data_IF_962650281888
#
_entry.id   IF_962650281888
#
_cell.length_a   1.000
_cell.length_b   1.000
_cell.length_c   1.000
_cell.angle_alpha   90.00
_cell.angle_beta   90.00
_cell.angle_gamma   90.00
#
_symmetry.space_group_name_H-M   'P 1'
#
loop_
_entity.id
_entity.type
_entity.pdbx_description
1 polymer ?
2 water ?
#
# COMPACT_ATOMS: atom_id res chain seq x y z
N UNK A 1 -8.60 13.10 10.28
CA UNK A 1 -7.61 12.51 9.33
C UNK A 1 -7.83 13.07 7.92
N UNK A 2 -6.75 13.27 7.18
CA UNK A 2 -6.87 13.79 5.82
C UNK A 2 -7.26 12.68 4.86
N UNK A 3 -7.84 13.06 3.72
CA UNK A 3 -8.28 12.12 2.71
C UNK A 3 -7.71 12.44 1.34
N UNK A 4 -7.31 11.41 0.61
CA UNK A 4 -6.82 11.55 -0.75
C UNK A 4 -7.78 10.68 -1.54
N UNK A 5 -8.19 11.12 -2.73
CA UNK A 5 -9.15 10.36 -3.51
C UNK A 5 -8.70 9.90 -4.89
N UNK A 6 -9.26 8.79 -5.33
CA UNK A 6 -8.96 8.23 -6.64
C UNK A 6 -10.21 7.58 -7.23
N UNK A 7 -10.65 8.08 -8.38
CA UNK A 7 -11.83 7.53 -9.05
C UNK A 7 -11.33 6.60 -10.14
N UNK A 8 -11.78 5.35 -10.11
CA UNK A 8 -11.34 4.36 -11.08
C UNK A 8 -11.78 4.61 -12.52
N UNK A 9 -12.60 5.64 -12.71
CA UNK A 9 -13.04 5.99 -14.04
C UNK A 9 -12.13 7.06 -14.63
N UNK A 10 -11.15 7.49 -13.84
CA UNK A 10 -10.19 8.51 -14.25
C UNK A 10 -8.78 7.98 -13.98
N UNK A 11 -8.44 6.85 -14.59
CA UNK A 11 -7.15 6.23 -14.39
C UNK A 11 -5.95 7.14 -14.58
N UNK A 12 -6.05 8.09 -15.50
CA UNK A 12 -4.94 9.00 -15.79
C UNK A 12 -4.54 9.90 -14.61
N UNK A 13 -5.39 9.96 -13.58
CA UNK A 13 -5.11 10.79 -12.41
C UNK A 13 -4.24 10.04 -11.40
N UNK A 14 -3.97 8.77 -11.68
CA UNK A 14 -3.18 7.93 -10.78
C UNK A 14 -1.85 8.55 -10.33
N UNK A 15 -1.02 9.02 -11.26
CA UNK A 15 0.26 9.61 -10.83
C UNK A 15 0.09 10.76 -9.83
N UNK A 16 -0.92 11.60 -10.05
CA UNK A 16 -1.16 12.73 -9.14
C UNK A 16 -1.62 12.21 -7.78
N UNK A 17 -2.47 11.18 -7.82
CA UNK A 17 -3.01 10.55 -6.62
C UNK A 17 -1.89 9.99 -5.74
N UNK A 18 -0.97 9.24 -6.35
CA UNK A 18 0.14 8.66 -5.61
C UNK A 18 1.05 9.74 -5.02
N UNK A 19 1.29 10.81 -5.77
CA UNK A 19 2.14 11.87 -5.26
C UNK A 19 1.47 12.56 -4.08
N UNK A 20 0.16 12.75 -4.15
CA UNK A 20 -0.56 13.38 -3.05
C UNK A 20 -0.52 12.50 -1.80
N UNK A 21 -0.54 11.19 -1.99
CA UNK A 21 -0.47 10.27 -0.85
C UNK A 21 0.92 10.35 -0.22
N UNK A 22 1.95 10.41 -1.04
CA UNK A 22 3.32 10.50 -0.51
C UNK A 22 3.46 11.79 0.31
N UNK A 23 2.83 12.87 -0.15
CA UNK A 23 2.90 14.14 0.56
C UNK A 23 2.34 14.00 1.97
N UNK A 24 1.30 13.20 2.12
CA UNK A 24 0.67 12.97 3.42
C UNK A 24 1.56 12.10 4.32
N UNK A 25 2.32 11.20 3.70
CA UNK A 25 3.18 10.29 4.44
C UNK A 25 4.57 10.85 4.78
N UNK A 26 5.04 11.80 3.98
CA UNK A 26 6.37 12.40 4.19
C UNK A 26 6.36 13.36 5.37
N UNK A 27 6.42 12.81 6.58
CA UNK A 27 6.40 13.62 7.80
C UNK A 27 7.72 13.58 8.57
N UNK A 28 8.65 12.74 8.14
CA UNK A 28 9.92 12.65 8.83
C UNK A 28 11.00 13.49 8.18
N UNK A 29 12.19 13.50 8.76
CA UNK A 29 13.31 14.26 8.20
C UNK A 29 13.85 13.52 6.98
N UNK A 30 13.96 14.20 5.84
CA UNK A 30 14.46 13.57 4.61
C UNK A 30 15.87 13.02 4.79
N UNK A 31 16.17 11.94 4.06
CA UNK A 31 17.50 11.33 4.10
C UNK A 31 17.88 11.07 2.65
N UNK A 32 19.11 11.47 2.29
CA UNK A 32 19.61 11.32 0.93
C UNK A 32 18.59 11.87 -0.08
N UNK A 33 18.01 13.03 0.25
CA UNK A 33 17.04 13.71 -0.60
C UNK A 33 15.77 12.90 -0.90
N UNK A 34 15.41 12.01 0.02
CA UNK A 34 14.21 11.18 -0.12
C UNK A 34 13.29 11.37 1.09
N UNK A 35 11.97 11.29 0.87
CA UNK A 35 10.98 11.43 1.94
C UNK A 35 11.11 10.25 2.92
N UNK A 36 10.71 10.46 4.17
CA UNK A 36 10.79 9.42 5.20
C UNK A 36 9.54 9.50 6.09
N UNK A 37 9.03 8.35 6.53
CA UNK A 37 7.87 8.34 7.40
C UNK A 37 8.30 8.55 8.86
N UNK A 38 7.35 8.83 9.73
CA UNK A 38 7.62 9.01 11.16
C UNK A 38 7.31 7.70 11.88
N UNK A 39 8.15 7.32 12.84
CA UNK A 39 7.92 6.09 13.59
C UNK A 39 6.74 6.21 14.55
N UNK A 40 6.60 7.37 15.17
CA UNK A 40 5.50 7.62 16.09
C UNK A 40 4.89 8.97 15.78
N UNK A 41 3.59 9.10 16.02
CA UNK A 41 2.89 10.34 15.75
C UNK A 41 1.62 10.36 16.59
N UNK A 42 1.08 11.55 16.82
CA UNK A 42 -0.12 11.71 17.62
C UNK A 42 -1.26 10.87 17.05
N UNK A 43 -2.08 10.30 17.92
CA UNK A 43 -3.19 9.47 17.44
C UNK A 43 -4.10 10.20 16.46
N UNK A 44 -4.22 11.52 16.59
CA UNK A 44 -5.08 12.31 15.72
C UNK A 44 -4.51 12.52 14.31
N UNK A 45 -3.28 12.08 14.08
CA UNK A 45 -2.66 12.25 12.77
C UNK A 45 -2.05 10.92 12.32
N UNK A 46 -2.43 9.86 13.02
CA UNK A 46 -1.92 8.52 12.76
C UNK A 46 -2.36 7.87 11.45
N UNK A 47 -3.50 8.28 10.90
CA UNK A 47 -3.98 7.67 9.66
C UNK A 47 -4.32 8.63 8.54
N UNK A 48 -4.26 8.12 7.31
CA UNK A 48 -4.64 8.89 6.13
C UNK A 48 -5.69 8.02 5.47
N UNK A 49 -6.75 8.64 4.97
CA UNK A 49 -7.82 7.89 4.34
C UNK A 49 -7.74 8.00 2.81
N UNK A 50 -7.96 6.87 2.14
CA UNK A 50 -7.92 6.81 0.69
C UNK A 50 -9.28 6.40 0.16
N UNK A 51 -9.99 7.35 -0.44
CA UNK A 51 -11.33 7.10 -0.99
C UNK A 51 -11.24 6.62 -2.43
N UNK A 52 -11.60 5.36 -2.65
CA UNK A 52 -11.58 4.76 -3.99
C UNK A 52 -13.00 4.56 -4.46
N UNK A 53 -13.35 5.19 -5.59
CA UNK A 53 -14.69 5.09 -6.14
C UNK A 53 -14.68 4.38 -7.49
N UNK A 54 -15.61 3.44 -7.67
CA UNK A 54 -15.71 2.67 -8.90
C UNK A 54 -16.57 3.40 -9.94
N UNK A 55 -16.53 2.92 -11.18
CA UNK A 55 -17.35 3.55 -12.22
C UNK A 55 -18.81 3.22 -11.93
N UNK A 56 -19.04 2.22 -11.08
CA UNK A 56 -20.39 1.83 -10.70
C UNK A 56 -20.87 2.67 -9.52
N UNK A 57 -20.08 3.69 -9.17
CA UNK A 57 -20.43 4.62 -8.09
C UNK A 57 -20.38 4.09 -6.67
N UNK A 58 -19.56 3.06 -6.43
CA UNK A 58 -19.42 2.52 -5.08
C UNK A 58 -18.07 2.97 -4.53
N UNK A 59 -18.05 3.39 -3.28
CA UNK A 59 -16.81 3.85 -2.67
C UNK A 59 -16.41 3.06 -1.43
N UNK A 60 -15.10 2.87 -1.29
CA UNK A 60 -14.55 2.20 -0.12
C UNK A 60 -13.48 3.14 0.42
N UNK A 61 -13.57 3.46 1.70
CA UNK A 61 -12.60 4.35 2.34
C UNK A 61 -11.55 3.49 3.03
N UNK A 62 -10.35 3.44 2.46
CA UNK A 62 -9.27 2.63 3.00
C UNK A 62 -8.38 3.41 3.96
N UNK A 63 -8.16 2.87 5.15
CA UNK A 63 -7.33 3.53 6.15
C UNK A 63 -5.89 3.02 6.11
N UNK A 64 -4.95 3.96 6.08
CA UNK A 64 -3.52 3.63 6.05
C UNK A 64 -2.78 4.26 7.23
N UNK A 65 -1.96 3.45 7.90
CA UNK A 65 -1.16 3.88 9.05
C UNK A 65 0.01 4.69 8.44
N UNK A 66 0.10 5.98 8.78
CA UNK A 66 1.16 6.80 8.19
C UNK A 66 2.58 6.46 8.67
N UNK A 67 2.70 5.75 9.77
CA UNK A 67 4.03 5.42 10.27
C UNK A 67 4.72 4.34 9.43
N UNK A 68 3.94 3.42 8.87
CA UNK A 68 4.49 2.33 8.09
C UNK A 68 3.79 2.03 6.76
N UNK A 69 2.82 2.88 6.39
CA UNK A 69 2.04 2.73 5.17
C UNK A 69 1.26 1.41 5.11
N UNK A 70 0.92 0.86 6.28
CA UNK A 70 0.15 -0.39 6.34
C UNK A 70 -1.35 -0.10 6.22
N UNK A 71 -2.04 -0.86 5.39
CA UNK A 71 -3.50 -0.70 5.29
C UNK A 71 -4.00 -1.45 6.52
N UNK A 72 -4.90 -0.84 7.29
CA UNK A 72 -5.41 -1.48 8.50
C UNK A 72 -6.89 -1.88 8.39
N UNK A 73 -7.58 -1.35 7.39
CA UNK A 73 -8.98 -1.68 7.22
C UNK A 73 -9.65 -0.72 6.25
N UNK A 74 -10.97 -0.83 6.12
CA UNK A 74 -11.70 0.04 5.23
C UNK A 74 -13.15 0.18 5.67
N UNK A 75 -13.85 1.13 5.08
CA UNK A 75 -15.26 1.33 5.39
C UNK A 75 -16.03 1.24 4.09
N UNK A 76 -17.05 0.39 4.06
CA UNK A 76 -17.88 0.25 2.87
C UNK A 76 -19.32 0.41 3.33
N UNK A 77 -20.25 -0.24 2.66
CA UNK A 77 -21.65 -0.13 3.06
C UNK A 77 -22.33 -1.48 3.20
N UNK A 78 -23.33 -1.55 4.07
CA UNK A 78 -24.12 -2.76 4.26
C UNK A 78 -25.51 -2.34 4.72
N UNK A 79 -26.52 -2.75 3.96
CA UNK A 79 -27.90 -2.44 4.29
C UNK A 79 -28.13 -0.93 4.39
N UNK A 80 -27.47 -0.19 3.52
CA UNK A 80 -27.62 1.26 3.49
C UNK A 80 -26.88 2.01 4.57
N UNK A 81 -26.11 1.30 5.38
CA UNK A 81 -25.36 1.95 6.45
C UNK A 81 -23.87 1.62 6.35
N UNK A 82 -23.04 2.44 6.98
CA UNK A 82 -21.60 2.23 6.94
C UNK A 82 -21.22 0.95 7.66
N UNK A 83 -20.11 0.37 7.24
CA UNK A 83 -19.59 -0.86 7.86
C UNK A 83 -18.08 -0.74 7.90
N UNK A 84 -17.50 -0.95 9.09
CA UNK A 84 -16.05 -0.88 9.26
C UNK A 84 -15.51 -2.30 9.26
N UNK A 85 -14.50 -2.53 8.43
CA UNK A 85 -13.88 -3.85 8.34
C UNK A 85 -12.40 -3.70 8.66
N UNK A 86 -11.95 -4.41 9.68
CA UNK A 86 -10.55 -4.33 10.09
C UNK A 86 -9.81 -5.65 9.96
N UNK A 87 -8.53 -5.56 9.62
CA UNK A 87 -7.69 -6.74 9.53
C UNK A 87 -7.38 -7.09 10.98
N UNK A 88 -6.99 -8.34 11.24
CA UNK A 88 -6.67 -8.75 12.60
C UNK A 88 -5.28 -8.21 12.94
N UNK A 89 -5.01 -8.05 14.23
CA UNK A 89 -3.71 -7.59 14.71
C UNK A 89 -3.30 -6.16 14.33
N UNK A 90 -4.27 -5.28 14.11
CA UNK A 90 -3.93 -3.89 13.80
C UNK A 90 -3.80 -3.11 15.11
N UNK A 91 -3.17 -1.93 15.08
CA UNK A 91 -3.01 -1.14 16.30
C UNK A 91 -4.33 -0.89 17.00
N UNK A 92 -4.33 -0.87 18.33
CA UNK A 92 -5.56 -0.62 19.08
C UNK A 92 -6.12 0.74 18.69
N UNK A 93 -5.25 1.69 18.39
CA UNK A 93 -5.71 3.03 18.01
C UNK A 93 -6.54 2.98 16.73
N UNK A 94 -6.29 1.97 15.89
CA UNK A 94 -7.03 1.82 14.64
C UNK A 94 -8.50 1.45 14.90
N UNK A 95 -8.71 0.40 15.68
CA UNK A 95 -10.07 -0.03 15.96
C UNK A 95 -10.78 0.92 16.91
N UNK A 96 -10.02 1.68 17.70
CA UNK A 96 -10.61 2.62 18.64
C UNK A 96 -10.96 3.98 18.04
N UNK A 97 -10.15 4.48 17.12
CA UNK A 97 -10.40 5.80 16.55
C UNK A 97 -10.88 5.94 15.11
N UNK A 98 -10.68 4.91 14.29
CA UNK A 98 -11.13 4.99 12.91
C UNK A 98 -12.63 4.80 12.76
N UNK A 99 -13.20 5.47 11.76
CA UNK A 99 -14.63 5.36 11.45
C UNK A 99 -15.48 5.49 12.71
N UNK A 100 -15.35 6.62 13.42
CA UNK A 100 -16.11 6.86 14.65
C UNK A 100 -17.62 6.78 14.48
N UNK A 101 -18.29 6.14 15.43
CA UNK A 101 -19.73 6.03 15.38
C UNK A 101 -20.29 4.88 14.57
N UNK A 102 -19.48 4.28 13.71
CA UNK A 102 -19.94 3.15 12.89
C UNK A 102 -20.02 1.92 13.80
N UNK A 103 -21.22 1.39 14.00
CA UNK A 103 -21.42 0.25 14.88
C UNK A 103 -21.23 -1.14 14.27
N UNK A 104 -21.39 -1.26 12.96
CA UNK A 104 -21.19 -2.53 12.29
C UNK A 104 -19.68 -2.59 12.07
N UNK A 105 -18.96 -3.18 13.01
CA UNK A 105 -17.51 -3.27 12.94
C UNK A 105 -17.10 -4.74 12.88
N UNK A 106 -16.37 -5.09 11.84
CA UNK A 106 -15.93 -6.46 11.62
C UNK A 106 -14.44 -6.64 11.81
N UNK A 107 -14.06 -7.62 12.63
CA UNK A 107 -12.65 -7.92 12.83
C UNK A 107 -12.44 -9.23 12.09
N UNK A 108 -11.66 -9.16 11.00
CA UNK A 108 -11.38 -10.34 10.18
C UNK A 108 -10.51 -11.33 10.96
N UNK A 109 -10.51 -12.59 10.50
CA UNK A 109 -9.73 -13.62 11.17
C UNK A 109 -8.28 -13.66 10.75
N UNK A 110 -7.94 -12.91 9.70
CA UNK A 110 -6.56 -12.86 9.21
C UNK A 110 -5.96 -11.45 9.31
N UNK A 111 -4.65 -11.38 9.41
CA UNK A 111 -3.97 -10.08 9.50
C UNK A 111 -3.53 -9.62 8.11
N UNK A 112 -2.87 -8.46 8.06
CA UNK A 112 -2.45 -7.91 6.78
C UNK A 112 -1.13 -8.36 6.17
N UNK A 113 -0.47 -9.35 6.75
CA UNK A 113 0.79 -9.81 6.19
C UNK A 113 0.48 -10.52 4.87
N UNK A 114 1.41 -10.51 3.93
CA UNK A 114 1.13 -11.16 2.66
C UNK A 114 0.89 -12.66 2.81
N UNK A 115 1.55 -13.30 3.77
CA UNK A 115 1.37 -14.73 3.95
C UNK A 115 -0.04 -15.08 4.37
N UNK A 116 -0.59 -14.32 5.31
CA UNK A 116 -1.94 -14.59 5.79
C UNK A 116 -2.98 -14.21 4.73
N UNK A 117 -2.71 -13.14 3.99
CA UNK A 117 -3.64 -12.70 2.95
C UNK A 117 -3.73 -13.69 1.79
N UNK A 118 -2.58 -14.19 1.33
CA UNK A 118 -2.61 -15.13 0.22
C UNK A 118 -3.26 -16.45 0.65
N UNK A 119 -3.06 -16.83 1.91
CA UNK A 119 -3.67 -18.06 2.43
C UNK A 119 -5.19 -17.95 2.45
N UNK A 120 -5.69 -16.75 2.73
CA UNK A 120 -7.13 -16.53 2.79
C UNK A 120 -7.72 -16.36 1.39
N UNK A 121 -6.97 -15.69 0.52
CA UNK A 121 -7.42 -15.45 -0.85
C UNK A 121 -7.30 -16.72 -1.70
N UNK A 122 -6.38 -17.59 -1.31
CA UNK A 122 -6.11 -18.86 -1.99
C UNK A 122 -5.42 -18.66 -3.32
N UNK A 123 -4.77 -17.51 -3.47
CA UNK A 123 -4.04 -17.18 -4.69
C UNK A 123 -2.83 -16.34 -4.30
N UNK A 124 -1.67 -16.67 -4.86
CA UNK A 124 -0.45 -15.94 -4.54
C UNK A 124 -0.31 -14.66 -5.35
N UNK A 125 0.47 -13.71 -4.82
CA UNK A 125 0.68 -12.42 -5.48
C UNK A 125 1.09 -12.53 -6.95
N UNK A 126 1.98 -13.47 -7.26
CA UNK A 126 2.46 -13.62 -8.63
C UNK A 126 1.36 -14.02 -9.61
N UNK A 127 0.27 -14.60 -9.11
CA UNK A 127 -0.83 -15.04 -9.98
C UNK A 127 -2.07 -14.15 -9.95
N UNK A 128 -2.07 -13.12 -9.11
CA UNK A 128 -3.22 -12.22 -9.02
C UNK A 128 -3.03 -10.97 -9.86
N UNK A 129 -3.93 -10.77 -10.83
CA UNK A 129 -3.86 -9.62 -11.71
C UNK A 129 -4.16 -8.30 -11.01
N UNK A 130 -3.36 -7.29 -11.32
CA UNK A 130 -3.51 -5.97 -10.75
C UNK A 130 -3.97 -5.02 -11.86
N UNK A 131 -4.52 -3.88 -11.48
CA UNK A 131 -4.99 -2.93 -12.46
C UNK A 131 -6.27 -2.25 -12.00
N UNK A 132 -6.60 -1.12 -12.61
CA UNK A 132 -7.79 -0.38 -12.22
C UNK A 132 -9.09 -1.17 -12.37
N UNK A 133 -9.21 -1.91 -13.48
CA UNK A 133 -10.42 -2.70 -13.72
C UNK A 133 -10.51 -3.86 -12.72
N UNK A 134 -9.38 -4.51 -12.47
CA UNK A 134 -9.35 -5.62 -11.53
C UNK A 134 -9.67 -5.12 -10.13
N UNK A 135 -9.17 -3.93 -9.78
CA UNK A 135 -9.44 -3.37 -8.46
C UNK A 135 -10.93 -3.11 -8.35
N UNK A 136 -11.52 -2.52 -9.38
CA UNK A 136 -12.96 -2.25 -9.35
C UNK A 136 -13.75 -3.55 -9.20
N UNK A 137 -13.32 -4.60 -9.89
CA UNK A 137 -14.01 -5.88 -9.81
C UNK A 137 -13.98 -6.43 -8.39
N UNK A 138 -12.84 -6.31 -7.72
CA UNK A 138 -12.72 -6.80 -6.35
C UNK A 138 -13.59 -6.00 -5.39
N UNK A 139 -13.76 -4.71 -5.66
CA UNK A 139 -14.60 -3.86 -4.82
C UNK A 139 -16.06 -4.26 -5.02
N UNK A 140 -16.44 -4.49 -6.27
CA UNK A 140 -17.81 -4.90 -6.60
C UNK A 140 -18.16 -6.23 -5.95
N UNK A 141 -17.16 -7.08 -5.75
CA UNK A 141 -17.39 -8.39 -5.16
C UNK A 141 -17.65 -8.38 -3.66
N UNK A 142 -17.22 -7.33 -2.97
CA UNK A 142 -17.40 -7.26 -1.52
C UNK A 142 -18.28 -6.12 -1.02
N UNK A 143 -18.37 -5.05 -1.80
CA UNK A 143 -19.16 -3.89 -1.39
C UNK A 143 -20.65 -4.21 -1.20
N UNK A 144 -21.15 -3.97 0.01
CA UNK A 144 -22.55 -4.21 0.30
C UNK A 144 -22.96 -5.67 0.33
N UNK A 145 -21.98 -6.57 0.40
CA UNK A 145 -22.26 -7.99 0.43
C UNK A 145 -21.88 -8.63 1.76
N UNK A 146 -22.37 -9.83 2.01
CA UNK A 146 -22.05 -10.52 3.26
C UNK A 146 -20.53 -10.73 3.30
N UNK A 147 -19.96 -10.68 4.49
CA UNK A 147 -18.53 -10.85 4.68
C UNK A 147 -18.02 -12.22 4.21
N UNK A 148 -17.16 -12.19 3.20
CA UNK A 148 -16.54 -13.39 2.65
C UNK A 148 -15.03 -13.20 2.73
N UNK A 149 -14.41 -13.89 3.67
CA UNK A 149 -12.98 -13.77 3.87
C UNK A 149 -12.11 -13.88 2.63
N UNK A 150 -12.40 -14.84 1.76
CA UNK A 150 -11.62 -15.03 0.56
C UNK A 150 -11.67 -13.83 -0.40
N UNK A 151 -12.87 -13.31 -0.64
CA UNK A 151 -13.01 -12.17 -1.55
C UNK A 151 -12.38 -10.91 -0.98
N UNK A 152 -12.51 -10.72 0.33
CA UNK A 152 -11.95 -9.55 0.97
C UNK A 152 -10.42 -9.61 0.95
N UNK A 153 -9.86 -10.80 1.11
CA UNK A 153 -8.41 -10.94 1.09
C UNK A 153 -7.89 -10.55 -0.30
N UNK A 154 -8.64 -10.90 -1.34
CA UNK A 154 -8.24 -10.57 -2.71
C UNK A 154 -8.22 -9.05 -2.88
N UNK A 155 -9.23 -8.38 -2.34
CA UNK A 155 -9.30 -6.93 -2.42
C UNK A 155 -8.07 -6.31 -1.75
N UNK A 156 -7.75 -6.77 -0.55
CA UNK A 156 -6.59 -6.23 0.16
C UNK A 156 -5.30 -6.43 -0.64
N UNK A 157 -5.11 -7.63 -1.20
CA UNK A 157 -3.91 -7.89 -1.98
C UNK A 157 -3.76 -6.92 -3.13
N UNK A 158 -4.87 -6.64 -3.82
CA UNK A 158 -4.82 -5.72 -4.95
C UNK A 158 -4.61 -4.27 -4.52
N UNK A 159 -5.40 -3.79 -3.57
CA UNK A 159 -5.27 -2.41 -3.13
C UNK A 159 -3.95 -2.09 -2.42
N UNK A 160 -3.45 -3.04 -1.63
CA UNK A 160 -2.18 -2.80 -0.93
C UNK A 160 -1.04 -2.58 -1.93
N UNK A 161 -1.01 -3.39 -2.99
CA UNK A 161 0.05 -3.24 -3.97
C UNK A 161 -0.11 -2.01 -4.87
N UNK A 162 -1.35 -1.71 -5.26
CA UNK A 162 -1.60 -0.55 -6.13
C UNK A 162 -1.53 0.79 -5.41
N UNK A 163 -1.69 0.78 -4.09
CA UNK A 163 -1.65 2.04 -3.34
C UNK A 163 -0.45 2.16 -2.40
N UNK A 164 -0.39 1.31 -1.38
CA UNK A 164 0.72 1.36 -0.43
C UNK A 164 2.09 1.11 -1.05
N UNK A 165 2.23 0.00 -1.78
CA UNK A 165 3.52 -0.33 -2.38
C UNK A 165 3.93 0.67 -3.46
N UNK A 166 2.95 1.21 -4.19
CA UNK A 166 3.21 2.20 -5.23
C UNK A 166 3.71 3.50 -4.59
N UNK A 167 3.16 3.82 -3.42
CA UNK A 167 3.58 5.02 -2.71
C UNK A 167 5.03 4.85 -2.25
N UNK A 168 5.35 3.66 -1.75
CA UNK A 168 6.69 3.36 -1.28
C UNK A 168 7.73 3.30 -2.38
N UNK A 169 7.35 2.75 -3.53
CA UNK A 169 8.26 2.54 -4.65
C UNK A 169 7.84 3.15 -5.99
N UNK A 170 8.64 4.10 -6.48
CA UNK A 170 8.35 4.70 -7.78
C UNK A 170 8.34 3.64 -8.87
N UNK A 171 9.16 2.59 -8.71
CA UNK A 171 9.23 1.52 -9.70
C UNK A 171 7.87 0.85 -9.85
N UNK A 172 7.22 0.56 -8.72
CA UNK A 172 5.92 -0.08 -8.72
C UNK A 172 4.87 0.89 -9.27
N UNK A 173 4.97 2.16 -8.90
CA UNK A 173 4.03 3.15 -9.41
C UNK A 173 4.11 3.16 -10.95
N UNK A 174 5.32 3.08 -11.47
CA UNK A 174 5.50 3.10 -12.93
C UNK A 174 4.93 1.85 -13.60
N UNK A 175 5.03 0.70 -12.93
CA UNK A 175 4.47 -0.53 -13.50
C UNK A 175 2.97 -0.38 -13.64
N UNK A 176 2.33 0.19 -12.62
CA UNK A 176 0.88 0.38 -12.67
C UNK A 176 0.51 1.37 -13.77
N UNK A 177 1.27 2.46 -13.88
CA UNK A 177 1.00 3.46 -14.91
C UNK A 177 1.13 2.88 -16.31
N UNK A 178 2.20 2.11 -16.55
CA UNK A 178 2.44 1.51 -17.86
C UNK A 178 1.58 0.29 -18.20
N UNK A 179 1.21 -0.49 -17.20
CA UNK A 179 0.45 -1.72 -17.42
C UNK A 179 -0.91 -1.87 -16.74
N UNK A 180 -1.19 -1.10 -15.69
CA UNK A 180 -2.45 -1.27 -14.99
C UNK A 180 -3.51 -0.17 -15.02
N UNK A 181 -3.32 0.86 -15.83
CA UNK A 181 -4.31 1.92 -15.90
C UNK A 181 -5.29 1.63 -17.02
N UNK A 182 -4.77 1.07 -18.11
CA UNK A 182 -5.59 0.74 -19.27
C UNK A 182 -5.48 -0.74 -19.62
N UNK A 183 -4.99 -1.52 -18.66
CA UNK A 183 -4.85 -2.95 -18.86
C UNK A 183 -4.70 -3.65 -17.51
N UNK A 184 -4.34 -4.92 -17.55
CA UNK A 184 -4.15 -5.71 -16.33
C UNK A 184 -2.80 -6.39 -16.41
N UNK A 185 -2.20 -6.66 -15.25
CA UNK A 185 -0.90 -7.32 -15.24
C UNK A 185 -0.64 -8.02 -13.92
N UNK A 186 0.29 -8.98 -13.95
CA UNK A 186 0.69 -9.70 -12.75
C UNK A 186 2.06 -9.13 -12.41
N UNK A 187 2.29 -8.79 -11.14
CA UNK A 187 3.57 -8.22 -10.67
C UNK A 187 4.78 -9.08 -10.97
N UNK A 188 5.81 -8.48 -11.58
CA UNK A 188 7.01 -9.22 -11.91
C UNK A 188 7.91 -9.47 -10.71
N UNK A 189 9.01 -10.18 -10.93
CA UNK A 189 9.93 -10.53 -9.87
C UNK A 189 10.47 -9.35 -9.07
N UNK A 190 10.71 -8.23 -9.75
CA UNK A 190 11.23 -7.05 -9.07
C UNK A 190 10.18 -6.40 -8.18
N UNK A 191 8.96 -6.29 -8.70
CA UNK A 191 7.87 -5.70 -7.92
C UNK A 191 7.75 -6.46 -6.60
N UNK A 192 7.67 -7.78 -6.70
CA UNK A 192 7.54 -8.62 -5.51
C UNK A 192 8.74 -8.51 -4.58
N UNK A 193 9.94 -8.43 -5.14
CA UNK A 193 11.16 -8.33 -4.32
C UNK A 193 11.19 -7.03 -3.52
N UNK A 194 10.83 -5.92 -4.17
CA UNK A 194 10.82 -4.62 -3.49
C UNK A 194 9.79 -4.65 -2.36
N UNK A 195 8.62 -5.23 -2.63
CA UNK A 195 7.57 -5.32 -1.62
C UNK A 195 8.08 -6.06 -0.38
N UNK A 196 8.87 -7.10 -0.61
CA UNK A 196 9.41 -7.89 0.50
C UNK A 196 10.58 -7.26 1.23
N UNK A 197 11.14 -6.19 0.67
CA UNK A 197 12.31 -5.56 1.30
C UNK A 197 12.27 -4.07 1.60
N UNK A 198 11.08 -3.48 1.71
CA UNK A 198 11.00 -2.05 1.99
C UNK A 198 11.78 -1.65 3.24
N UNK A 199 11.56 -2.38 4.33
CA UNK A 199 12.24 -2.06 5.58
C UNK A 199 13.75 -2.13 5.47
N UNK A 200 14.26 -3.22 4.90
CA UNK A 200 15.70 -3.39 4.75
C UNK A 200 16.34 -2.36 3.82
N UNK A 201 15.66 -2.04 2.72
CA UNK A 201 16.17 -1.05 1.78
C UNK A 201 16.25 0.31 2.45
N UNK A 202 15.22 0.62 3.25
CA UNK A 202 15.17 1.91 3.95
C UNK A 202 16.29 2.03 5.00
N UNK A 203 16.52 0.97 5.75
CA UNK A 203 17.57 0.99 6.77
C UNK A 203 18.94 1.14 6.12
N UNK A 204 19.13 0.49 4.97
CA UNK A 204 20.39 0.56 4.25
C UNK A 204 20.69 1.98 3.80
N UNK A 205 19.67 2.66 3.29
CA UNK A 205 19.85 4.03 2.83
C UNK A 205 20.14 4.94 4.02
N UNK A 206 19.46 4.71 5.14
CA UNK A 206 19.69 5.53 6.33
C UNK A 206 21.13 5.34 6.82
N UNK A 207 21.61 4.11 6.79
CA UNK A 207 22.97 3.82 7.23
C UNK A 207 24.03 4.50 6.35
N UNK A 208 23.70 4.70 5.07
CA UNK A 208 24.63 5.33 4.14
C UNK A 208 24.72 6.84 4.32
N UNK A 209 23.75 7.42 5.04
CA UNK A 209 23.73 8.86 5.26
C UNK A 209 24.83 9.22 6.26
N UNK A 210 25.39 10.44 6.15
CA UNK A 210 25.08 11.50 5.19
C UNK A 210 25.83 11.53 3.86
N UNK A 211 26.91 10.76 3.69
CA UNK A 211 27.62 10.81 2.42
C UNK A 211 26.73 10.33 1.28
N UNK A 212 25.77 9.46 1.62
CA UNK A 212 24.81 8.94 0.66
C UNK A 212 25.39 8.40 -0.64
N UNK A 213 26.41 7.55 -0.53
CA UNK A 213 26.99 6.94 -1.70
C UNK A 213 27.05 5.44 -1.46
N UNK A 214 28.04 5.00 -0.70
CA UNK A 214 28.23 3.57 -0.42
C UNK A 214 27.19 2.94 0.50
N UNK A 215 26.74 1.75 0.10
CA UNK A 215 25.78 0.95 0.88
C UNK A 215 26.51 -0.35 1.20
N UNK A 216 26.86 -0.53 2.48
CA UNK A 216 27.57 -1.73 2.91
C UNK A 216 27.12 -2.17 4.31
N UNK A 217 26.76 -3.45 4.48
CA UNK A 217 26.74 -4.53 3.49
C UNK A 217 25.78 -4.20 2.34
N UNK A 218 26.00 -4.82 1.20
CA UNK A 218 25.17 -4.57 0.02
C UNK A 218 23.78 -5.19 0.11
N UNK A 219 22.83 -4.58 -0.59
CA UNK A 219 21.46 -5.10 -0.63
C UNK A 219 21.42 -6.17 -1.72
N UNK A 220 20.89 -7.34 -1.38
CA UNK A 220 20.80 -8.44 -2.35
C UNK A 220 19.38 -8.44 -2.88
N UNK A 221 19.16 -7.73 -3.99
CA UNK A 221 17.84 -7.62 -4.58
C UNK A 221 17.67 -8.46 -5.85
N UNK A 222 16.53 -8.30 -6.51
CA UNK A 222 16.19 -9.06 -7.72
C UNK A 222 15.70 -8.17 -8.86
N UNK A 223 16.17 -8.47 -10.07
CA UNK A 223 15.79 -7.69 -11.26
C UNK A 223 14.44 -8.14 -11.82
N UNK A 224 13.89 -7.38 -12.78
CA UNK A 224 12.60 -7.73 -13.39
C UNK A 224 12.57 -9.12 -14.03
N UNK A 225 13.72 -9.62 -14.44
CA UNK A 225 13.83 -10.93 -15.06
C UNK A 225 14.25 -12.04 -14.10
N UNK A 226 14.20 -11.72 -12.81
CA UNK A 226 14.54 -12.67 -11.74
C UNK A 226 16.03 -12.95 -11.59
N UNK A 227 16.87 -12.03 -12.05
CA UNK A 227 18.31 -12.20 -11.92
C UNK A 227 18.81 -11.41 -10.71
N UNK A 228 19.92 -11.85 -10.10
CA UNK A 228 20.48 -11.16 -8.94
C UNK A 228 20.79 -9.71 -9.25
N UNK A 229 20.42 -8.81 -8.34
CA UNK A 229 20.70 -7.38 -8.50
C UNK A 229 21.32 -6.90 -7.19
N UNK A 230 22.64 -6.83 -7.17
CA UNK A 230 23.38 -6.40 -5.98
C UNK A 230 23.57 -4.89 -5.96
N UNK A 231 23.01 -4.26 -4.93
CA UNK A 231 23.07 -2.82 -4.78
C UNK A 231 24.04 -2.38 -3.69
N UNK A 232 25.07 -1.62 -4.08
CA UNK A 232 26.04 -1.12 -3.10
C UNK A 232 26.21 0.39 -3.22
N UNK A 233 25.28 1.03 -3.93
CA UNK A 233 25.30 2.48 -4.12
C UNK A 233 23.89 3.06 -4.10
N UNK A 234 23.73 4.15 -3.36
CA UNK A 234 22.42 4.80 -3.27
C UNK A 234 21.86 5.14 -4.64
N UNK A 235 22.71 5.64 -5.53
CA UNK A 235 22.29 6.02 -6.88
C UNK A 235 21.68 4.88 -7.68
N UNK A 236 21.98 3.64 -7.29
CA UNK A 236 21.45 2.48 -7.98
C UNK A 236 20.00 2.17 -7.61
N UNK A 237 19.61 2.53 -6.38
CA UNK A 237 18.27 2.23 -5.92
C UNK A 237 17.37 3.45 -5.66
N UNK A 238 17.98 4.61 -5.48
CA UNK A 238 17.21 5.82 -5.21
C UNK A 238 16.13 6.12 -6.26
N UNK A 239 16.41 5.87 -7.55
CA UNK A 239 15.39 6.15 -8.58
C UNK A 239 14.10 5.32 -8.45
N UNK A 240 14.18 4.18 -7.78
CA UNK A 240 13.01 3.32 -7.59
C UNK A 240 12.24 3.63 -6.31
N UNK A 241 12.79 4.50 -5.47
CA UNK A 241 12.15 4.82 -4.18
C UNK A 241 11.18 6.00 -4.19
N UNK A 242 10.05 5.80 -3.52
CA UNK A 242 9.03 6.83 -3.40
C UNK A 242 9.10 7.48 -2.02
N UNK A 243 9.16 6.66 -0.99
CA UNK A 243 9.27 7.13 0.39
C UNK A 243 9.87 6.00 1.23
N UNK A 244 10.79 6.37 2.13
CA UNK A 244 11.47 5.41 2.99
C UNK A 244 10.82 5.23 4.35
N UNK A 245 11.08 4.09 4.98
CA UNK A 245 10.56 3.81 6.30
C UNK A 245 11.41 4.57 7.30
N UNK A 246 10.80 4.94 8.42
CA UNK A 246 11.46 5.68 9.48
C UNK A 246 12.73 4.99 9.97
N UNK A 247 13.54 5.73 10.75
CA UNK A 247 14.79 5.22 11.35
C UNK A 247 16.02 6.12 11.26
N UNK A 248 16.98 5.87 12.14
CA UNK A 248 18.25 6.60 12.22
C UNK A 248 18.24 7.96 11.53
#
# INVERSE_FOLDING_TARGET
YNTVSFNLGEAYEYPTFIQDLRNELAKGTPVCQLPVTLQTIADDKRFVLVDITTTSKKTVKVAIDVTDVYVVGYQDKWDGKDRAVFLDKVPTVATSKLFPGVTNRVTLTFDGSYQKLVNAAKVDRKDLELGVYKLEFSIEAIHGKTINGQEIAKFFLIVIQMVSEAARFKYIETEVVDRGLYGSFKPNFKVLNLENNWGDISDAIHKSSPQCTTINPALQLISPSNDPWVVNKVSQISPDMGILKFKS
#
